data_IF_059029504288
#
_entry.id   IF_059029504288
#
_cell.length_a   1.000
_cell.length_b   1.000
_cell.length_c   1.000
_cell.angle_alpha   90.00
_cell.angle_beta   90.00
_cell.angle_gamma   90.00
#
_symmetry.space_group_name_H-M   'P 1'
#
loop_
_entity.id
_entity.type
_entity.pdbx_description
1 polymer ?
#
# COMPACT_ATOMS: atom_id res chain seq x y z
N UNK A 1 -8.44 -0.93 20.58
CA UNK A 1 -9.74 -0.98 20.11
C UNK A 1 -9.90 -2.42 19.53
N UNK A 2 -11.04 -2.78 19.72
CA UNK A 2 -11.45 -4.18 18.44
C UNK A 2 -12.00 -3.90 16.99
N UNK A 3 -10.86 -3.91 16.25
CA UNK A 3 -11.68 -4.43 14.69
C UNK A 3 -12.78 -4.92 14.55
N UNK A 4 -13.77 -4.17 14.48
CA UNK A 4 -15.07 -5.04 13.90
C UNK A 4 -15.47 -5.14 12.89
N UNK A 5 -15.81 -6.64 12.22
CA UNK A 5 -15.75 -7.51 11.19
C UNK A 5 -17.07 -6.91 10.79
N UNK A 6 -17.25 -6.53 9.84
CA UNK A 6 -18.33 -6.09 8.70
C UNK A 6 -18.78 -6.69 7.77
N UNK A 7 -19.76 -7.44 7.76
CA UNK A 7 -19.74 -8.33 6.46
C UNK A 7 -20.24 -7.57 5.66
N UNK A 8 -20.26 -6.18 5.25
CA UNK A 8 -21.08 -5.20 4.02
C UNK A 8 -19.52 -5.32 3.08
N UNK A 9 -18.12 -5.59 3.52
CA UNK A 9 -17.05 -5.47 3.52
C UNK A 9 -16.72 -6.67 2.37
N UNK A 10 -16.82 -6.65 0.57
CA UNK A 10 -16.31 -8.31 0.16
C UNK A 10 -14.75 -8.18 -0.52
N UNK A 11 -13.96 -6.96 -0.52
CA UNK A 11 -13.01 -6.97 -0.94
C UNK A 11 -11.82 -6.05 -0.64
N UNK A 12 -11.15 -6.25 -0.27
CA UNK A 12 -9.83 -5.20 0.47
C UNK A 12 -8.29 -5.02 -0.35
N UNK A 13 -8.40 -3.89 -0.88
CA UNK A 13 -6.89 -3.70 -1.15
C UNK A 13 -6.31 -2.73 -0.55
N UNK A 14 -5.32 -2.92 -0.24
CA UNK A 14 -4.17 -2.73 0.91
C UNK A 14 -3.09 -2.06 0.58
N UNK A 15 -2.95 -0.95 -0.32
CA UNK A 15 -1.49 -0.24 -0.65
C UNK A 15 -0.93 0.49 0.28
N UNK A 16 0.71 -0.37 0.80
CA UNK A 16 1.44 -0.03 1.77
C UNK A 16 0.79 0.07 2.89
N UNK A 17 0.19 -1.05 3.19
CA UNK A 17 -0.36 -1.49 4.85
C UNK A 17 1.14 -1.23 5.73
N UNK A 18 0.95 -0.48 7.21
CA UNK A 18 2.04 -0.38 7.83
C UNK A 18 1.71 -1.81 8.50
N UNK A 19 2.75 -0.97 9.20
CA UNK A 19 2.92 -2.09 11.13
C UNK A 19 2.61 -3.52 10.69
N UNK A 20 3.05 -4.15 10.11
CA UNK A 20 3.31 -5.72 9.21
C UNK A 20 3.25 -6.28 9.93
N UNK A 21 4.88 -6.33 10.77
CA UNK A 21 4.99 -6.62 11.92
C UNK A 21 4.46 -7.00 13.18
N UNK A 22 3.61 -6.28 13.19
CA UNK A 22 2.39 -6.22 14.67
C UNK A 22 1.39 -7.70 14.03
N UNK A 23 0.82 -7.69 12.64
CA UNK A 23 -0.44 -8.43 12.67
C UNK A 23 0.15 -10.11 13.32
N UNK A 24 -0.80 -10.53 13.41
CA UNK A 24 -0.86 -12.14 14.13
C UNK A 24 -1.92 -12.96 13.17
N UNK A 25 -1.25 -14.24 13.48
CA UNK A 25 -2.22 -15.55 13.09
C UNK A 25 -3.71 -15.24 13.05
N UNK A 26 -4.14 -14.97 14.48
CA UNK A 26 -4.96 -14.98 15.53
C UNK A 26 -5.91 -13.16 14.96
N UNK A 27 -5.36 -12.39 14.62
CA UNK A 27 -5.71 -11.08 14.22
C UNK A 27 -6.22 -11.44 12.26
N UNK A 28 -5.87 -12.08 10.97
CA UNK A 28 -6.17 -12.47 10.10
C UNK A 28 -6.47 -13.19 9.56
N UNK A 29 -6.51 -14.56 10.21
CA UNK A 29 -7.07 -16.08 10.04
C UNK A 29 -8.59 -16.02 9.50
N UNK A 30 -9.55 -14.94 10.02
CA UNK A 30 -10.83 -14.71 10.35
C UNK A 30 -10.89 -14.20 9.08
N UNK A 31 -10.05 -13.65 8.22
CA UNK A 31 -9.88 -13.23 6.80
C UNK A 31 -10.66 -13.91 5.57
N UNK A 32 -12.14 -13.81 5.36
CA UNK A 32 -12.78 -14.77 4.48
C UNK A 32 -13.04 -13.78 3.72
N UNK A 33 -12.60 -12.73 3.03
CA UNK A 33 -12.76 -11.96 1.69
C UNK A 33 -11.10 -12.10 0.78
N UNK A 34 -11.53 -11.67 -0.34
CA UNK A 34 -10.67 -11.44 -0.95
C UNK A 34 -9.52 -10.10 -0.51
N UNK A 35 -8.39 -10.28 -0.43
CA UNK A 35 -7.42 -8.86 -0.02
C UNK A 35 -6.45 -9.42 -1.11
N UNK A 36 -6.14 -8.13 -1.63
CA UNK A 36 -4.81 -7.68 -2.54
C UNK A 36 -4.00 -6.82 -1.88
N UNK A 37 -3.04 -6.89 -1.64
CA UNK A 37 -1.81 -6.03 -1.48
C UNK A 37 -0.39 -5.62 -2.52
N UNK A 38 -0.66 -4.55 -2.24
CA UNK A 38 0.34 -3.56 -3.08
C UNK A 38 1.23 -3.12 -1.81
N UNK A 39 2.55 -3.67 -2.26
CA UNK A 39 3.69 -2.24 -1.64
C UNK A 39 4.11 -1.55 -2.57
N UNK A 40 5.07 -0.58 -1.62
CA UNK A 40 5.73 0.15 -2.52
C UNK A 40 6.56 0.09 -2.70
N UNK A 41 7.87 0.19 -3.22
CA UNK A 41 9.12 -0.14 -3.93
C UNK A 41 9.80 -1.46 -3.72
N UNK A 42 10.93 -1.72 -4.15
CA UNK A 42 11.72 -3.18 -4.63
C UNK A 42 11.94 -4.12 -3.02
N UNK A 43 11.43 -4.79 -3.55
CA UNK A 43 11.29 -6.08 -2.39
C UNK A 43 12.15 -6.19 -1.47
N UNK A 44 13.21 -6.25 -1.46
CA UNK A 44 14.63 -5.81 -0.88
C UNK A 44 14.93 -4.30 -0.02
N UNK A 45 13.97 -3.35 -0.68
CA UNK A 45 14.77 -1.92 0.25
C UNK A 45 12.75 -1.84 1.13
N UNK A 46 12.02 -2.42 0.99
CA UNK A 46 10.57 -2.27 1.84
C UNK A 46 11.31 -1.97 3.13
N UNK A 47 10.97 -1.06 4.28
CA UNK A 47 11.08 -1.22 5.43
C UNK A 47 10.37 -2.66 6.23
N UNK A 48 11.02 -2.96 6.88
CA UNK A 48 10.02 -3.85 8.03
C UNK A 48 8.61 -3.91 7.87
N UNK A 49 8.39 -2.83 9.04
CA UNK A 49 7.22 -1.93 9.56
C UNK A 49 6.28 -1.96 8.02
N UNK A 50 6.76 -1.84 6.67
CA UNK A 50 6.04 -1.73 5.69
C UNK A 50 5.92 -3.27 4.86
N UNK A 51 6.73 -4.28 5.17
CA UNK A 51 6.57 -5.18 4.25
C UNK A 51 5.58 -6.61 4.34
N UNK A 52 5.03 -6.70 3.45
CA UNK A 52 3.90 -6.57 3.48
C UNK A 52 3.69 -8.27 2.63
N UNK A 53 4.96 -9.08 2.72
CA UNK A 53 5.30 -10.40 1.93
C UNK A 53 5.19 -11.01 2.68
N UNK A 54 4.86 -11.36 3.57
CA UNK A 54 4.78 -12.47 4.77
C UNK A 54 3.29 -12.67 5.42
N UNK A 55 2.35 -11.87 4.75
CA UNK A 55 1.14 -11.61 5.17
C UNK A 55 0.17 -12.94 4.03
N UNK A 56 0.79 -12.99 3.24
CA UNK A 56 0.49 -14.55 2.15
C UNK A 56 0.19 -15.61 3.27
N UNK A 57 0.65 -16.08 4.05
CA UNK A 57 0.93 -17.32 4.84
C UNK A 57 -0.33 -16.85 5.74
N UNK A 58 -0.93 -15.75 6.19
CA UNK A 58 -1.31 -15.76 6.95
C UNK A 58 -3.27 -15.27 6.74
N UNK A 59 -3.07 -15.04 5.40
CA UNK A 59 -4.84 -14.95 4.65
C UNK A 59 -4.73 -15.54 3.73
N UNK A 60 -5.99 -15.92 3.65
CA UNK A 60 -6.74 -17.46 2.78
C UNK A 60 -6.47 -16.89 1.43
N UNK A 61 -7.02 -15.96 0.95
CA UNK A 61 -7.39 -15.63 -0.43
C UNK A 61 -6.64 -14.05 -0.40
N UNK A 62 -5.90 -14.28 -0.64
CA UNK A 62 -4.36 -13.13 -0.73
C UNK A 62 -3.88 -12.96 -2.09
N UNK A 63 -4.10 -11.59 -2.59
CA UNK A 63 -2.89 -10.94 -3.68
C UNK A 63 -2.01 -10.47 -3.50
N UNK A 64 -0.45 -10.23 -3.85
CA UNK A 64 0.61 -9.59 -3.68
C UNK A 64 1.35 -8.98 -4.55
N UNK A 65 1.27 -7.36 -5.07
CA UNK A 65 2.12 -7.35 -5.41
C UNK A 65 2.88 -5.89 -5.38
N UNK A 66 3.65 -5.63 -6.29
CA UNK A 66 4.57 -4.67 -5.91
C UNK A 66 4.86 -3.39 -7.00
N UNK A 67 5.06 -1.93 -6.64
CA UNK A 67 5.24 -0.72 -7.35
C UNK A 67 6.72 -0.66 -7.42
N UNK A 68 7.75 -1.01 -7.82
CA UNK A 68 9.31 -1.60 -7.53
C UNK A 68 9.94 0.05 -7.68
N UNK A 69 9.36 1.46 -8.47
CA UNK A 69 9.75 2.36 -8.14
C UNK A 69 9.10 3.31 -7.38
N UNK A 70 8.07 3.07 -6.49
CA UNK A 70 7.84 4.33 -5.40
C UNK A 70 8.84 3.79 -4.22
N UNK A 71 8.67 4.81 -3.35
CA UNK A 71 8.87 5.07 -1.99
C UNK A 71 7.50 4.63 -1.23
N UNK A 72 7.80 4.82 0.13
CA UNK A 72 7.34 5.01 1.68
C UNK A 72 5.65 5.80 1.30
N UNK A 73 6.73 7.25 0.61
CA UNK A 73 5.42 8.46 0.35
C UNK A 73 5.39 8.26 -0.96
N UNK A 74 5.22 7.61 -1.93
CA UNK A 74 4.35 7.41 -3.43
C UNK A 74 2.79 7.33 -3.27
N UNK A 75 2.56 7.32 -1.92
CA UNK A 75 0.73 7.08 -1.79
C UNK A 75 0.63 8.60 -1.18
N UNK A 76 1.34 9.54 -0.78
CA UNK A 76 0.59 10.68 -0.17
C UNK A 76 0.45 11.66 -1.02
N UNK A 77 -0.20 12.56 -0.87
CA UNK A 77 -0.72 13.53 -1.82
C UNK A 77 0.37 14.12 -2.61
N UNK A 78 0.08 14.91 -3.83
CA UNK A 78 1.41 15.53 -4.48
C UNK A 78 1.76 16.14 -3.85
N UNK A 79 3.10 16.83 -3.74
CA UNK A 79 3.46 18.03 -3.00
C UNK A 79 3.45 18.83 -4.16
N UNK A 80 2.86 20.40 -3.30
CA UNK A 80 2.91 21.28 -4.15
C UNK A 80 4.27 22.17 -4.79
N UNK A 81 4.38 22.69 -5.59
CA UNK A 81 5.88 23.92 -5.97
C UNK A 81 6.94 24.07 -4.83
N UNK A 82 5.92 24.30 -3.89
CA UNK A 82 6.90 24.74 -2.37
C UNK A 82 7.22 23.71 -1.59
N UNK A 83 6.63 22.48 -1.65
CA UNK A 83 6.40 21.09 -0.48
C UNK A 83 7.99 21.15 -0.09
N UNK A 84 8.95 20.65 -0.98
CA UNK A 84 10.21 20.19 -0.89
C UNK A 84 10.93 21.41 -0.31
N UNK A 85 10.68 22.84 -0.49
CA UNK A 85 11.50 23.57 0.30
C UNK A 85 10.64 24.07 1.89
N UNK A 86 9.29 23.79 1.82
CA UNK A 86 9.12 23.95 3.26
C UNK A 86 9.63 22.86 3.86
N UNK A 87 9.52 22.06 3.37
CA UNK A 87 10.23 20.39 4.33
C UNK A 87 11.54 21.20 4.60
N UNK A 88 12.39 21.16 3.56
CA UNK A 88 14.14 21.67 3.99
C UNK A 88 14.30 22.79 5.36
N UNK A 89 13.46 23.74 5.04
CA UNK A 89 13.23 25.00 6.07
C UNK A 89 12.72 24.81 7.41
N UNK A 90 12.21 23.74 7.21
CA UNK A 90 11.52 23.31 9.03
C UNK A 90 12.44 22.49 9.65
N UNK A 91 13.20 21.82 8.89
CA UNK A 91 14.24 21.19 8.95
C UNK A 91 13.81 19.40 8.72
N UNK A 92 12.69 19.16 7.82
CA UNK A 92 11.84 18.39 7.91
C UNK A 92 12.40 17.23 6.74
N UNK A 93 11.68 15.77 6.81
CA UNK A 93 12.95 15.48 5.92
C UNK A 93 11.92 15.57 4.05
N UNK A 94 12.60 16.00 2.86
CA UNK A 94 13.00 16.20 1.90
C UNK A 94 12.04 15.22 0.71
N UNK A 95 12.70 13.70 1.54
CA UNK A 95 12.38 12.66 0.49
C UNK A 95 10.57 12.36 0.70
N UNK A 96 9.90 13.10 1.60
CA UNK A 96 8.59 12.97 1.56
C UNK A 96 8.13 13.60 -0.01
N UNK A 97 9.14 14.39 -0.40
CA UNK A 97 8.73 14.62 -1.54
C UNK A 97 9.60 14.42 -2.67
N UNK A 98 10.03 13.33 -2.47
CA UNK A 98 11.14 12.35 -3.45
C UNK A 98 10.27 10.87 -4.00
N UNK A 99 10.24 10.74 -4.98
CA UNK A 99 9.60 9.39 -5.22
C UNK A 99 10.92 8.30 -6.01
N UNK A 100 10.76 7.20 -6.53
CA UNK A 100 12.02 5.85 -6.27
C UNK A 100 12.45 5.76 -7.38
N UNK A 101 12.11 6.48 -8.58
CA UNK A 101 12.77 6.63 -9.95
C UNK A 101 12.46 7.73 -10.65
N UNK A 102 12.45 7.55 -12.21
CA UNK A 102 12.34 8.99 -12.83
C UNK A 102 10.82 9.42 -13.18
N UNK A 103 9.97 8.39 -12.32
CA UNK A 103 8.20 8.85 -12.43
C UNK A 103 8.08 9.95 -11.26
N UNK A 104 7.07 10.45 -11.77
CA UNK A 104 6.47 11.22 -11.13
C UNK A 104 5.80 10.61 -10.35
N UNK A 105 5.72 11.12 -9.06
CA UNK A 105 4.29 11.08 -7.79
C UNK A 105 2.90 10.75 -8.75
N UNK A 106 2.60 11.64 -9.58
CA UNK A 106 1.04 11.47 -10.83
C UNK A 106 0.92 10.14 -11.45
N UNK A 107 2.36 9.75 -11.91
CA UNK A 107 2.46 8.34 -12.83
C UNK A 107 2.15 7.38 -12.05
N UNK A 108 2.80 7.33 -10.62
CA UNK A 108 2.38 6.71 -9.60
C UNK A 108 1.27 5.98 -9.26
N UNK A 109 0.30 7.32 -8.97
CA UNK A 109 -0.85 7.32 -8.67
C UNK A 109 -1.89 7.01 -10.04
N UNK A 110 -1.49 7.24 -10.84
CA UNK A 110 -2.43 6.68 -12.14
C UNK A 110 -2.03 4.54 -12.26
N UNK A 111 -0.67 4.86 -11.95
CA UNK A 111 -0.85 2.97 -12.18
C UNK A 111 -1.83 2.71 -10.59
N UNK A 112 -1.28 3.36 -9.86
CA UNK A 112 -2.26 2.79 -8.20
C UNK A 112 -3.41 2.70 -8.90
N UNK A 113 -3.68 3.62 -9.55
CA UNK A 113 -5.64 3.33 -9.43
C UNK A 113 -6.14 2.67 -11.03
N UNK A 114 -4.77 2.63 -11.72
CA UNK A 114 -5.40 1.55 -12.23
C UNK A 114 -5.67 0.27 -12.03
N UNK A 115 -4.70 -0.43 -11.26
CA UNK A 115 -4.06 -1.36 -10.60
C UNK A 115 -5.55 -1.32 -9.59
N UNK A 116 -6.10 -0.78 -9.04
CA UNK A 116 -7.26 -0.77 -7.72
C UNK A 116 -8.35 -0.82 -8.31
N UNK A 117 -8.81 0.13 -9.82
CA UNK A 117 -9.78 -0.68 -10.62
C UNK A 117 -9.88 -2.11 -11.18
N UNK A 118 -8.29 -2.26 -11.77
CA UNK A 118 -8.72 -3.46 -12.41
C UNK A 118 -8.97 -4.58 -11.75
N UNK A 119 -8.47 -4.58 -10.20
CA UNK A 119 -8.84 -5.36 -9.25
C UNK A 119 -10.08 -5.82 -8.67
N UNK A 120 -10.58 -4.48 -8.11
CA UNK A 120 -12.05 -4.35 -7.95
C UNK A 120 -13.13 -4.82 -9.28
N UNK A 121 -12.93 -4.75 -10.77
CA UNK A 121 -13.89 -4.75 -11.98
C UNK A 121 -13.63 -6.73 -11.29
N UNK A 122 -12.38 -7.46 -11.55
CA UNK A 122 -12.07 -8.57 -11.53
C UNK A 122 -12.69 -9.23 -10.04
N UNK A 123 -12.59 -8.81 -8.95
CA UNK A 123 -13.07 -9.19 -7.78
C UNK A 123 -14.90 -9.37 -7.52
N UNK A 124 -15.39 -8.08 -8.55
CA UNK A 124 -17.01 -8.36 -8.61
C UNK A 124 -17.54 -9.05 -9.55
N UNK A 125 -16.55 -9.65 -10.75
CA UNK A 125 -17.04 -10.08 -11.77
C UNK A 125 -16.44 -11.69 -11.48
N UNK A 126 -15.85 -11.73 -10.35
CA UNK A 126 -15.67 -13.65 -9.89
C UNK A 126 -16.52 -13.85 -8.66
N UNK A 127 -17.23 -12.95 -8.49
CA UNK A 127 -18.15 -13.05 -7.28
C UNK A 127 -19.93 -13.20 -7.72
#
# INVERSE_FOLDING_TARGET
EHATYNPKIKVVIAVDPELTTVFTTASLSNISIQVTIINLGQPNTILPGLNASGLEGLIRDISYETVPDATQFSAFSECTSKGAFILQSEGDNEAICIDGGERSRAEIHRQLAEMIENTLVQSFSNN
#
